data_IF_999804604420
#
_entry.id   IF_999804604420
#
_cell.length_a   1.000
_cell.length_b   1.000
_cell.length_c   1.000
_cell.angle_alpha   90.00
_cell.angle_beta   90.00
_cell.angle_gamma   90.00
#
_symmetry.space_group_name_H-M   'P 1'
#
loop_
_entity.id
_entity.type
_entity.pdbx_description
1 polymer ?
#
# COMPACT_ATOMS: atom_id res chain seq x y z
N UNK A 1 -8.26 2.79 37.40
CA UNK A 1 -8.41 3.08 35.52
C UNK A 1 -7.69 3.42 35.11
N UNK A 2 -7.19 2.99 34.43
CA UNK A 2 -6.53 3.62 33.10
C UNK A 2 -7.23 3.84 32.43
N UNK A 3 -7.47 5.49 31.88
CA UNK A 3 -8.59 6.21 30.65
C UNK A 3 -7.46 5.81 29.47
N UNK A 4 -8.09 5.04 28.63
CA UNK A 4 -7.59 5.41 27.23
C UNK A 4 -7.60 6.69 26.71
N UNK A 5 -7.09 7.54 26.70
CA UNK A 5 -7.29 8.52 26.00
C UNK A 5 -7.27 7.82 24.26
N UNK A 6 -8.50 8.66 23.93
CA UNK A 6 -8.71 8.14 22.47
C UNK A 6 -7.80 9.42 21.95
N UNK A 7 -7.34 9.40 20.97
CA UNK A 7 -6.54 10.20 20.03
C UNK A 7 -6.85 11.32 19.30
N UNK A 8 -6.00 12.76 19.91
CA UNK A 8 -6.82 13.56 19.38
C UNK A 8 -6.64 13.79 18.00
N UNK A 9 -7.82 14.80 17.63
CA UNK A 9 -7.88 14.92 15.97
C UNK A 9 -5.97 15.17 15.54
N UNK A 10 -6.02 13.88 14.56
CA UNK A 10 -4.64 14.45 14.04
C UNK A 10 -4.10 15.46 13.50
N UNK A 11 -3.19 16.20 14.07
CA UNK A 11 -2.89 17.81 13.11
C UNK A 11 -2.37 17.20 11.51
N UNK A 12 -3.06 17.54 10.52
CA UNK A 12 -3.26 17.17 9.29
C UNK A 12 -2.32 18.17 8.87
N UNK A 13 -1.47 18.97 8.94
CA UNK A 13 -0.71 19.96 8.31
C UNK A 13 0.32 19.56 8.46
N UNK A 14 0.43 19.73 9.95
CA UNK A 14 2.09 18.41 9.92
C UNK A 14 2.26 16.85 9.74
N UNK A 15 1.00 16.06 9.67
CA UNK A 15 1.23 14.66 9.50
C UNK A 15 2.54 14.61 8.45
N UNK A 16 2.38 15.10 7.58
CA UNK A 16 3.54 14.75 6.21
C UNK A 16 4.47 14.88 6.57
N UNK A 17 4.73 15.60 7.38
CA UNK A 17 6.34 15.88 8.42
C UNK A 17 6.52 14.61 9.34
N UNK A 18 5.57 14.52 10.09
CA UNK A 18 5.56 13.91 11.42
C UNK A 18 5.76 12.01 10.65
N UNK A 19 5.38 12.13 9.09
CA UNK A 19 5.72 10.58 8.76
C UNK A 19 6.96 10.53 8.10
N UNK A 20 7.43 11.31 7.59
CA UNK A 20 8.87 11.46 7.34
C UNK A 20 9.89 11.01 8.05
N UNK A 21 9.65 11.95 9.18
CA UNK A 21 10.82 12.09 10.61
C UNK A 21 10.73 10.36 11.18
N UNK A 22 9.26 10.13 11.31
CA UNK A 22 9.26 8.66 11.51
C UNK A 22 9.89 7.42 10.83
N UNK A 23 9.51 7.20 9.07
CA UNK A 23 10.13 6.97 8.04
C UNK A 23 11.20 6.72 8.47
N UNK A 24 12.69 7.70 8.49
CA UNK A 24 13.98 8.23 8.88
C UNK A 24 14.32 7.57 10.10
N UNK A 25 13.21 7.73 11.29
CA UNK A 25 13.80 7.65 12.67
C UNK A 25 13.86 5.61 12.61
N UNK A 26 13.14 5.20 11.64
CA UNK A 26 12.54 3.14 11.42
C UNK A 26 13.70 3.08 10.46
N UNK A 27 14.85 3.96 10.07
CA UNK A 27 16.00 3.29 8.86
C UNK A 27 15.26 3.20 7.85
N UNK A 28 14.42 3.83 6.91
CA UNK A 28 13.63 3.84 5.71
C UNK A 28 14.33 5.08 4.79
N UNK A 29 14.66 4.79 3.62
CA UNK A 29 15.30 5.97 2.78
C UNK A 29 13.91 6.76 2.53
N UNK A 30 12.98 6.46 2.40
CA UNK A 30 12.06 7.25 1.95
C UNK A 30 10.22 6.73 2.09
N UNK A 31 9.35 7.75 2.57
CA UNK A 31 7.82 7.72 2.51
C UNK A 31 7.29 7.81 1.68
N UNK A 32 6.25 7.18 0.67
CA UNK A 32 5.24 7.30 0.02
C UNK A 32 3.57 7.49 0.15
N UNK A 33 3.03 8.30 -0.36
CA UNK A 33 1.36 8.18 -0.30
C UNK A 33 0.89 7.96 -1.50
N UNK A 34 0.03 7.17 -1.74
CA UNK A 34 -0.37 7.13 -2.85
C UNK A 34 -2.12 6.86 -3.10
N UNK A 35 -3.36 7.11 -3.45
CA UNK A 35 -4.56 6.83 -3.56
C UNK A 35 -4.62 5.07 -3.59
N UNK A 36 -5.76 4.69 -3.28
CA UNK A 36 -5.85 3.29 -3.92
C UNK A 36 -6.65 2.96 -5.31
N UNK A 37 -6.37 3.96 -6.51
CA UNK A 37 -6.53 3.85 -7.52
C UNK A 37 -5.71 3.27 -8.13
N UNK A 38 -5.57 1.95 -8.87
CA UNK A 38 -4.91 1.15 -9.99
C UNK A 38 -4.41 2.16 -10.92
N UNK A 39 -5.32 2.54 -11.63
CA UNK A 39 -5.33 2.72 -13.30
C UNK A 39 -5.01 1.64 -13.88
N UNK A 40 -4.17 1.86 -14.94
CA UNK A 40 -3.69 0.71 -15.48
C UNK A 40 -3.37 -0.04 -15.56
N UNK A 41 -2.89 -0.62 -14.14
CA UNK A 41 -2.04 -1.87 -13.57
C UNK A 41 -2.61 -3.36 -12.99
N UNK A 42 -4.03 -3.09 -13.03
CA UNK A 42 -5.27 -3.87 -13.41
C UNK A 42 -5.19 -4.97 -14.25
N UNK A 43 -5.04 -3.75 -15.63
CA UNK A 43 -5.08 -4.94 -17.18
C UNK A 43 -3.85 -5.39 -17.36
N UNK A 44 -2.75 -4.54 -17.20
CA UNK A 44 -0.83 -5.24 -17.17
C UNK A 44 -1.07 -5.81 -16.68
N UNK A 45 -1.30 -6.22 -15.48
CA UNK A 45 -1.91 -7.42 -14.18
C UNK A 45 -2.01 -8.75 -15.20
N UNK A 46 -3.42 -8.56 -15.71
CA UNK A 46 -3.73 -9.80 -16.73
C UNK A 46 -3.59 -10.03 -17.39
N UNK A 47 -2.90 -9.18 -18.52
CA UNK A 47 -2.33 -9.21 -19.87
C UNK A 47 -0.83 -10.38 -19.66
N UNK A 48 -0.16 -9.69 -18.30
CA UNK A 48 0.68 -10.15 -18.03
C UNK A 48 0.49 -12.04 -17.65
N UNK A 49 0.10 -12.00 -16.95
CA UNK A 49 -0.72 -13.58 -16.49
C UNK A 49 -1.02 -14.04 -17.46
N UNK A 50 -1.90 -13.72 -18.48
CA UNK A 50 -2.45 -14.64 -19.84
C UNK A 50 -1.40 -14.90 -20.72
N UNK A 51 -0.12 -13.87 -20.75
CA UNK A 51 1.55 -14.78 -21.38
C UNK A 51 1.92 -15.49 -20.62
N UNK A 52 1.90 -15.84 -19.32
CA UNK A 52 2.31 -17.45 -18.66
C UNK A 52 3.85 -17.05 -18.18
N UNK A 53 3.53 -15.16 -18.10
CA UNK A 53 4.92 -14.38 -17.25
C UNK A 53 5.09 -14.38 -15.90
N UNK A 54 4.23 -15.08 -15.26
CA UNK A 54 4.15 -15.42 -13.88
C UNK A 54 5.04 -17.03 -13.68
N UNK A 55 5.65 -17.53 -14.70
CA UNK A 55 6.04 -18.83 -14.64
C UNK A 55 5.14 -20.63 -13.52
N UNK A 56 5.84 -20.64 -12.97
CA UNK A 56 5.39 -21.47 -11.74
C UNK A 56 4.34 -20.75 -10.72
N UNK A 57 4.44 -19.25 -10.61
CA UNK A 57 3.86 -18.90 -9.75
C UNK A 57 2.76 -19.09 -9.75
N UNK A 58 1.54 -20.08 -9.52
CA UNK A 58 0.22 -20.30 -9.66
C UNK A 58 -0.71 -19.67 -8.73
N UNK A 59 -0.20 -18.94 -7.26
CA UNK A 59 -0.56 -18.22 -6.44
C UNK A 59 -1.22 -16.71 -6.88
N UNK A 60 0.04 -16.52 -7.79
CA UNK A 60 -0.56 -15.03 -8.47
C UNK A 60 -1.52 -15.40 -9.45
N UNK A 61 -1.62 -16.59 -10.03
CA UNK A 61 -2.90 -16.28 -10.79
C UNK A 61 -4.50 -16.31 -10.47
N UNK A 62 -4.31 -17.46 -9.58
CA UNK A 62 -5.09 -17.50 -8.55
C UNK A 62 -5.90 -16.40 -7.74
N UNK A 63 -5.01 -15.35 -6.79
CA UNK A 63 -5.11 -14.32 -6.88
C UNK A 63 -4.95 -12.85 -7.01
N UNK A 64 -5.36 -12.83 -8.59
CA UNK A 64 -4.90 -11.89 -9.10
C UNK A 64 -6.11 -10.66 -8.93
N UNK A 65 -7.39 -10.87 -8.73
CA UNK A 65 -8.62 -10.22 -8.27
C UNK A 65 -7.94 -9.52 -6.93
N UNK A 66 -7.42 -10.08 -5.66
CA UNK A 66 -7.15 -9.42 -4.52
C UNK A 66 -5.82 -9.19 -4.70
N UNK A 67 -4.49 -8.89 -5.65
CA UNK A 67 -3.68 -8.35 -5.66
C UNK A 67 -4.09 -6.66 -6.69
N UNK A 68 -5.43 -6.74 -7.34
CA UNK A 68 -5.80 -5.56 -7.59
C UNK A 68 -6.61 -5.21 -7.37
N UNK A 69 -6.74 -5.43 -5.80
CA UNK A 69 -7.70 -5.21 -4.72
C UNK A 69 -7.86 -4.32 -3.58
N UNK A 70 -6.71 -2.92 -3.60
CA UNK A 70 -6.30 -2.32 -2.35
C UNK A 70 -7.72 -2.19 -1.03
N UNK A 71 -9.14 -2.33 -1.28
CA UNK A 71 -9.89 -2.33 -0.17
C UNK A 71 -10.57 -3.18 0.52
#
# INVERSE_FOLDING_TARGET
MTSTQMPSAVDQTHLREWLDEQSRQLGFDGLRITDTHLGSATERLHEWLEQGRHGQMEYMAKHADLRSDPG
#
